data_IF_386361486966
#
_entry.id   IF_386361486966
#
_cell.length_a   1.000
_cell.length_b   1.000
_cell.length_c   1.000
_cell.angle_alpha   90.00
_cell.angle_beta   90.00
_cell.angle_gamma   90.00
#
_symmetry.space_group_name_H-M   'P 1'
#
loop_
_entity.id
_entity.type
_entity.pdbx_description
1 polymer ?
#
# COMPACT_ATOMS: atom_id res chain seq x y z
N UNK A 1 -10.82 25.06 2.51
CA UNK A 1 -11.38 24.56 3.96
C UNK A 1 -10.11 22.85 3.65
N UNK A 2 -9.48 22.65 4.67
CA UNK A 2 -8.34 21.83 4.29
C UNK A 2 -8.79 20.00 4.75
N UNK A 3 -10.44 20.13 5.14
CA UNK A 3 -10.74 18.70 6.14
C UNK A 3 -11.88 18.39 5.02
N UNK A 4 -12.59 19.35 4.04
CA UNK A 4 -13.48 19.35 3.31
C UNK A 4 -12.90 18.59 1.78
N UNK A 5 -11.77 18.57 1.59
CA UNK A 5 -10.70 17.93 0.83
C UNK A 5 -11.30 16.30 0.13
N UNK A 6 -11.62 16.55 -1.26
CA UNK A 6 -11.88 15.14 -1.78
C UNK A 6 -10.86 13.53 -1.29
N UNK A 7 -9.86 13.79 -1.30
CA UNK A 7 -9.07 12.82 -0.77
C UNK A 7 -9.42 12.21 0.30
N UNK A 8 -9.72 13.24 1.17
CA UNK A 8 -10.54 12.50 2.60
C UNK A 8 -11.09 11.88 2.40
N UNK A 9 -12.73 12.16 1.71
CA UNK A 9 -13.68 11.46 1.92
C UNK A 9 -13.55 10.17 0.67
N UNK A 10 -12.72 10.23 -0.40
CA UNK A 10 -11.97 8.99 -0.93
C UNK A 10 -11.37 8.39 -0.10
N UNK A 11 -10.34 8.22 0.84
CA UNK A 11 -10.14 7.59 1.61
C UNK A 11 -11.38 6.99 3.26
N UNK A 12 -12.03 7.76 3.62
CA UNK A 12 -12.86 7.34 4.32
C UNK A 12 -13.60 6.32 3.72
N UNK A 13 -14.04 6.50 2.40
CA UNK A 13 -15.54 5.86 2.14
C UNK A 13 -14.63 4.11 1.85
N UNK A 14 -12.61 4.22 1.33
CA UNK A 14 -12.25 3.19 1.65
C UNK A 14 -12.11 2.66 2.74
N UNK A 15 -11.71 2.95 3.74
CA UNK A 15 -12.19 3.01 4.76
C UNK A 15 -12.78 1.92 5.39
N UNK A 16 -14.39 2.00 5.05
CA UNK A 16 -16.10 2.36 5.71
C UNK A 16 -16.06 0.50 4.68
N UNK A 17 -15.18 0.26 3.46
CA UNK A 17 -15.53 -0.52 2.53
C UNK A 17 -14.61 -1.69 2.94
N UNK A 18 -12.93 -1.35 3.83
CA UNK A 18 -12.16 -2.16 4.32
C UNK A 18 -12.54 -2.94 5.93
N UNK A 19 -13.43 -1.70 6.72
CA UNK A 19 -13.66 -2.34 7.46
C UNK A 19 -15.16 -3.30 7.51
N UNK A 20 -16.21 -3.52 6.32
CA UNK A 20 -17.16 -4.42 5.78
C UNK A 20 -16.37 -5.60 5.74
N UNK A 21 -15.08 -6.00 4.61
CA UNK A 21 -14.45 -7.04 4.53
C UNK A 21 -13.93 -7.51 5.73
N UNK A 22 -13.42 -7.23 7.10
CA UNK A 22 -12.99 -7.12 8.15
C UNK A 22 -14.32 -8.03 8.87
N UNK A 23 -15.19 -7.71 8.92
CA UNK A 23 -16.55 -7.85 9.73
C UNK A 23 -16.99 -9.01 9.27
N UNK A 24 -16.85 -9.71 8.13
CA UNK A 24 -17.26 -10.61 7.28
C UNK A 24 -16.24 -11.84 7.02
N UNK A 25 -15.08 -11.38 7.54
CA UNK A 25 -13.61 -12.34 7.30
C UNK A 25 -13.16 -12.28 5.43
N UNK A 26 -13.94 -11.73 4.73
CA UNK A 26 -13.98 -11.72 3.34
C UNK A 26 -12.33 -11.39 2.91
N UNK A 27 -11.40 -10.76 3.46
CA UNK A 27 -10.37 -10.70 3.39
C UNK A 27 -9.08 -11.77 3.69
N UNK A 28 -10.03 -12.39 4.98
CA UNK A 28 -9.09 -13.56 5.48
C UNK A 28 -9.38 -14.90 4.51
N UNK A 29 -10.65 -14.89 3.29
CA UNK A 29 -11.15 -16.04 2.80
C UNK A 29 -10.10 -15.98 1.56
N UNK A 30 -10.16 -15.04 0.90
CA UNK A 30 -9.33 -14.30 -0.24
C UNK A 30 -7.67 -14.65 0.19
N UNK A 31 -7.21 -14.54 1.07
CA UNK A 31 -6.05 -14.18 1.41
C UNK A 31 -5.31 -16.49 1.48
N UNK A 32 -6.35 -16.70 2.17
CA UNK A 32 -6.27 -18.14 1.96
C UNK A 32 -6.58 -19.00 0.73
N UNK A 33 -7.38 -18.23 0.03
CA UNK A 33 -7.33 -19.06 -1.24
C UNK A 33 -6.27 -18.50 -2.08
N UNK A 34 -5.63 -17.22 -2.28
CA UNK A 34 -4.66 -17.18 -2.64
C UNK A 34 -2.83 -17.98 -2.59
N UNK A 35 -2.99 -18.32 -1.12
CA UNK A 35 -1.93 -19.26 -0.47
C UNK A 35 -2.34 -20.57 -0.74
N UNK A 36 -3.83 -20.96 -0.99
CA UNK A 36 -3.53 -21.99 -1.14
C UNK A 36 -3.36 -22.56 -2.65
N UNK A 37 -3.78 -21.66 -3.75
CA UNK A 37 -3.57 -21.39 -5.24
C UNK A 37 -1.61 -21.65 -5.37
N UNK A 38 -1.01 -20.67 -4.94
CA UNK A 38 0.60 -20.67 -5.17
C UNK A 38 1.38 -22.16 -4.67
N UNK A 39 0.97 -23.02 -3.63
CA UNK A 39 1.95 -24.24 -3.66
C UNK A 39 2.21 -24.49 -2.28
N UNK A 40 2.55 -25.85 -1.81
CA UNK A 40 3.28 -26.08 -0.67
C UNK A 40 5.09 -26.15 -0.62
N UNK A 41 5.58 -26.02 -1.57
CA UNK A 41 7.34 -25.91 -1.13
C UNK A 41 7.45 -24.36 -0.30
N UNK A 42 8.35 -24.49 0.47
CA UNK A 42 8.58 -23.50 1.27
C UNK A 42 8.62 -22.14 1.09
N UNK A 43 9.42 -21.94 -0.28
CA UNK A 43 9.40 -20.83 -1.03
C UNK A 43 8.21 -20.33 -1.49
N UNK A 44 7.62 -21.20 -2.30
CA UNK A 44 6.04 -20.96 -2.67
C UNK A 44 5.05 -20.36 -1.56
N UNK A 45 5.09 -20.99 -0.47
CA UNK A 45 3.85 -20.74 0.50
C UNK A 45 4.59 -18.96 1.00
N UNK A 46 5.80 -18.86 1.23
CA UNK A 46 6.37 -17.48 1.15
C UNK A 46 6.01 -16.77 0.19
N UNK A 47 5.69 -17.12 -0.93
CA UNK A 47 5.40 -16.07 -2.15
C UNK A 47 3.49 -16.28 -2.02
N UNK A 48 3.00 -17.28 -1.40
CA UNK A 48 1.85 -17.32 -1.66
C UNK A 48 0.89 -16.31 -0.30
N UNK A 49 1.87 -16.22 0.48
CA UNK A 49 2.10 -15.33 1.84
C UNK A 49 1.98 -13.95 1.19
N UNK A 50 3.26 -13.52 0.64
CA UNK A 50 3.49 -12.04 0.41
C UNK A 50 2.26 -11.65 -0.86
N UNK A 51 1.93 -12.68 -1.70
CA UNK A 51 1.23 -12.41 -2.92
C UNK A 51 -0.17 -11.89 -1.74
N UNK A 52 -0.71 -12.56 -1.43
CA UNK A 52 -1.77 -12.61 -0.26
C UNK A 52 -2.14 -11.20 0.33
N UNK A 53 -1.03 -10.94 0.95
CA UNK A 53 -0.99 -9.79 1.76
C UNK A 53 -0.32 -8.72 0.93
N UNK A 54 0.13 -8.47 -0.14
CA UNK A 54 0.46 -7.44 -1.12
C UNK A 54 -1.16 -6.90 -1.13
N UNK A 55 -1.78 -8.20 -2.13
CA UNK A 55 -3.48 -7.81 -2.71
C UNK A 55 -4.16 -7.37 -1.85
N UNK A 56 -4.40 -7.67 -0.49
CA UNK A 56 -4.70 -6.85 0.52
C UNK A 56 -4.95 -5.84 0.86
N UNK A 57 -3.68 -5.37 1.11
CA UNK A 57 -2.71 -3.91 1.20
C UNK A 57 -2.95 -3.28 0.37
N UNK A 58 -3.05 -3.58 -0.96
CA UNK A 58 -3.70 -2.70 -2.00
C UNK A 58 -5.54 -1.69 -1.45
N UNK A 59 -6.13 -2.42 -0.39
CA UNK A 59 -7.02 -1.97 -0.14
C UNK A 59 -7.91 -1.96 1.26
N UNK A 60 -6.66 -2.04 2.18
CA UNK A 60 -7.03 -2.51 3.60
C UNK A 60 -5.71 -2.17 4.02
N UNK A 61 -5.75 -1.09 5.29
CA UNK A 61 -4.28 -0.77 5.71
C UNK A 61 -2.90 -1.84 6.34
N UNK A 62 -2.27 -1.28 5.70
CA UNK A 62 -1.25 -2.38 5.50
C UNK A 62 -0.69 -2.76 7.14
N UNK A 63 -0.90 -2.34 8.55
CA UNK A 63 -1.35 -3.06 9.70
C UNK A 63 -2.32 -3.98 9.90
N UNK A 64 -3.54 -3.17 9.51
CA UNK A 64 -4.63 -4.61 9.41
C UNK A 64 -4.84 -6.04 8.30
N UNK A 65 -4.19 -5.67 7.82
CA UNK A 65 -3.38 -6.90 6.88
C UNK A 65 -2.33 -7.98 7.25
N UNK A 66 -1.13 -7.38 7.68
CA UNK A 66 -0.47 -7.51 8.88
C UNK A 66 -0.98 -8.29 9.79
N UNK A 67 -1.37 -7.45 10.98
CA UNK A 67 -2.39 -8.21 11.71
C UNK A 67 -3.02 -9.80 11.59
N UNK A 68 -3.79 -9.85 10.54
CA UNK A 68 -4.65 -10.89 10.03
C UNK A 68 -3.83 -11.77 9.38
N UNK A 69 -2.62 -11.88 8.52
CA UNK A 69 -1.78 -12.72 7.96
C UNK A 69 -0.48 -13.28 9.25
N UNK A 70 -0.21 -12.27 9.95
CA UNK A 70 0.37 -13.10 11.13
C UNK A 70 0.51 -14.27 11.98
N UNK A 71 -1.01 -14.16 12.46
CA UNK A 71 -1.20 -15.47 12.78
C UNK A 71 -1.52 -16.88 12.27
N UNK A 72 -1.91 -16.79 10.92
CA UNK A 72 -1.87 -17.77 9.75
C UNK A 72 -0.46 -18.02 9.34
N UNK A 73 0.20 -16.93 9.38
CA UNK A 73 2.01 -17.58 8.98
C UNK A 73 2.28 -18.05 10.52
N UNK A 74 1.88 -17.83 11.73
CA UNK A 74 2.06 -18.35 12.36
C UNK A 74 2.28 -20.07 12.80
N UNK A 75 0.91 -20.25 12.47
CA UNK A 75 0.36 -21.64 12.66
C UNK A 75 1.21 -22.13 11.35
N UNK A 76 1.22 -21.74 10.32
CA UNK A 76 2.52 -22.46 9.14
C UNK A 76 3.73 -22.96 9.77
N UNK A 77 4.19 -21.47 10.48
CA UNK A 77 5.64 -21.56 11.00
C UNK A 77 5.53 -23.04 12.06
N UNK A 78 4.66 -23.12 13.34
CA UNK A 78 4.38 -24.22 14.18
C UNK A 78 4.64 -25.45 13.64
N UNK A 79 3.38 -25.52 12.63
CA UNK A 79 3.11 -26.73 12.10
C UNK A 79 4.70 -27.15 11.29
N UNK A 80 5.27 -26.15 10.56
CA UNK A 80 6.41 -27.01 9.53
C UNK A 80 7.60 -27.19 11.22
N UNK A 81 7.39 -26.66 12.36
CA UNK A 81 8.35 -27.15 12.89
C UNK A 81 7.75 -28.46 13.72
N UNK A 82 7.04 -28.40 13.85
CA UNK A 82 6.71 -30.10 14.61
C UNK A 82 6.65 -31.36 13.69
N UNK A 83 6.74 -30.88 12.01
CA UNK A 83 6.75 -32.05 11.84
C UNK A 83 7.84 -32.47 11.36
N UNK A 84 9.12 -31.66 11.25
CA UNK A 84 10.66 -31.77 11.29
C UNK A 84 10.92 -32.04 12.86
N UNK A 85 10.63 -31.47 13.70
CA UNK A 85 10.66 -32.40 14.90
C UNK A 85 10.53 -33.57 15.16
N UNK A 86 9.19 -34.28 14.49
CA UNK A 86 8.73 -35.58 14.77
C UNK A 86 9.68 -36.04 13.40
N UNK A 87 10.37 -35.78 12.78
CA UNK A 87 11.10 -36.51 11.84
C UNK A 87 12.80 -36.55 12.25
N UNK A 88 13.00 -35.76 13.28
CA UNK A 88 13.85 -36.05 13.67
C UNK A 88 15.23 -34.90 12.92
N UNK A 89 14.65 -34.27 12.02
CA UNK A 89 15.86 -33.68 11.09
C UNK A 89 16.82 -32.82 11.34
N UNK A 90 17.34 -32.86 12.40
CA UNK A 90 18.13 -31.76 13.33
C UNK A 90 18.60 -30.60 12.67
N UNK A 91 17.19 -29.94 12.38
CA UNK A 91 16.73 -28.28 12.19
C UNK A 91 16.44 -27.94 12.96
N UNK A 92 17.39 -26.92 13.94
CA UNK A 92 17.05 -25.63 14.90
C UNK A 92 15.54 -25.04 14.75
N UNK A 93 14.44 -25.10 15.18
CA UNK A 93 12.97 -24.54 14.94
C UNK A 93 12.80 -23.65 15.79
N UNK A 94 13.51 -23.26 16.64
CA UNK A 94 13.32 -22.54 17.85
C UNK A 94 13.57 -20.76 17.64
N UNK A 95 12.55 -20.24 18.22
CA UNK A 95 12.61 -18.67 17.86
C UNK A 95 13.91 -17.95 17.79
N UNK A 96 14.06 -17.39 16.35
CA UNK A 96 15.79 -16.49 16.41
C UNK A 96 16.54 -17.46 15.71
N UNK A 97 15.97 -18.89 15.46
CA UNK A 97 17.27 -19.60 14.78
C UNK A 97 16.42 -20.12 13.29
N UNK A 98 15.17 -20.29 13.58
CA UNK A 98 14.28 -21.03 12.07
C UNK A 98 14.56 -19.86 11.21
N UNK A 99 15.24 -19.74 10.04
CA UNK A 99 15.14 -19.60 8.88
C UNK A 99 13.64 -19.28 8.09
N UNK A 100 12.92 -20.27 8.31
CA UNK A 100 11.69 -20.45 6.94
C UNK A 100 10.67 -19.88 7.95
N UNK A 101 11.15 -19.52 8.81
CA UNK A 101 10.19 -18.29 10.52
C UNK A 101 10.02 -16.83 10.21
N UNK A 102 11.86 -17.00 9.94
CA UNK A 102 11.90 -15.42 9.78
C UNK A 102 11.69 -15.37 8.07
N UNK A 103 11.81 -15.59 7.32
CA UNK A 103 11.58 -15.30 5.82
C UNK A 103 10.41 -15.12 5.54
N UNK A 104 9.04 -15.94 6.17
CA UNK A 104 7.69 -15.62 6.64
C UNK A 104 7.11 -14.39 6.97
N UNK A 105 7.64 -14.30 7.85
CA UNK A 105 7.58 -12.84 8.71
C UNK A 105 8.30 -12.04 7.92
N UNK A 106 9.26 -11.56 7.52
CA UNK A 106 9.71 -10.75 6.77
C UNK A 106 8.66 -10.85 5.40
N UNK A 107 8.63 -11.60 4.56
CA UNK A 107 7.91 -11.35 3.50
C UNK A 107 6.15 -11.11 4.20
N UNK A 108 5.89 -11.55 5.04
CA UNK A 108 4.34 -11.27 5.48
C UNK A 108 4.84 -8.88 5.42
N UNK A 109 5.21 -8.65 6.37
CA UNK A 109 5.59 -6.97 6.91
C UNK A 109 6.10 -6.59 5.38
N UNK A 110 6.85 -6.91 4.32
CA UNK A 110 7.67 -6.36 3.69
C UNK A 110 6.56 -6.43 2.50
N UNK A 111 5.46 -7.38 2.34
CA UNK A 111 4.93 -7.11 0.85
C UNK A 111 3.64 -6.46 1.99
N UNK A 112 2.95 -6.00 2.97
CA UNK A 112 2.01 -5.31 3.14
C UNK A 112 2.45 -4.05 2.93
N UNK A 113 3.58 -3.53 3.10
CA UNK A 113 4.27 -2.19 2.96
C UNK A 113 4.20 -1.88 1.45
N UNK A 114 4.75 -2.92 0.38
CA UNK A 114 4.95 -2.85 -1.01
C UNK A 114 3.58 -2.92 -1.63
N UNK A 115 2.30 -3.69 -0.79
CA UNK A 115 0.94 -3.99 -1.52
C UNK A 115 0.09 -2.70 -1.71
N UNK A 116 0.67 -1.74 -0.62
CA UNK A 116 -0.28 -0.11 -0.30
C UNK A 116 -0.04 1.17 -0.65
N UNK A 117 1.41 0.27 -1.61
CA UNK A 117 1.82 1.41 -2.32
C UNK A 117 0.73 1.39 -4.06
N UNK A 118 0.16 -0.14 -4.16
CA UNK A 118 -0.42 0.03 -6.06
C UNK A 118 -1.72 1.02 -5.90
N UNK A 119 -2.30 1.59 -4.56
CA UNK A 119 -3.70 1.99 -5.07
C UNK A 119 -3.38 3.09 -4.46
N UNK A 120 -4.62 3.98 -4.66
CA UNK A 120 -4.44 5.49 -3.65
C UNK A 120 -4.45 5.07 -2.35
N UNK A 121 -5.53 4.43 -2.14
CA UNK A 121 -6.37 4.26 -0.70
C UNK A 121 -5.54 3.04 0.04
N UNK A 122 -4.33 2.56 -0.75
CA UNK A 122 -3.77 1.77 -0.02
C UNK A 122 -2.84 1.74 1.22
N UNK A 123 -2.36 2.72 1.03
CA UNK A 123 -1.48 3.75 2.16
C UNK A 123 -1.46 4.94 2.41
N UNK A 124 -1.34 5.60 3.39
CA UNK A 124 -1.53 6.92 3.58
C UNK A 124 -0.52 8.34 2.60
N UNK A 125 0.87 7.73 2.66
CA UNK A 125 1.54 8.56 1.54
C UNK A 125 0.90 8.93 0.43
N UNK A 126 0.01 7.82 -0.22
CA UNK A 126 -0.37 7.88 -1.86
C UNK A 126 -1.52 8.99 -2.11
N UNK A 127 -2.51 9.13 -1.19
CA UNK A 127 -2.98 10.57 -1.05
C UNK A 127 -3.38 11.99 -0.92
N UNK A 128 -2.01 11.92 0.17
CA UNK A 128 -1.27 12.88 1.06
C UNK A 128 -0.54 13.28 -0.33
N UNK A 129 0.12 12.95 -0.82
CA UNK A 129 1.03 13.69 -2.28
C UNK A 129 -0.10 13.62 -3.14
N UNK A 130 -1.46 13.39 -3.70
CA UNK A 130 -2.57 13.44 -3.98
C UNK A 130 -3.38 14.61 -4.07
N UNK A 131 -3.59 15.27 -2.26
CA UNK A 131 -3.93 16.30 -1.85
C UNK A 131 -3.11 17.01 -1.67
N UNK A 132 -1.70 17.44 -1.51
CA UNK A 132 -0.85 18.47 -1.37
C UNK A 132 -0.36 18.95 -3.01
N UNK A 133 -0.38 18.01 -3.77
CA UNK A 133 -0.41 18.51 -5.36
C UNK A 133 -1.14 18.89 -5.84
N UNK A 134 -2.34 18.96 -5.66
CA UNK A 134 -3.37 19.52 -6.06
C UNK A 134 -3.84 21.12 -5.53
N UNK A 135 -3.34 20.96 -4.05
CA UNK A 135 -3.54 21.90 -3.51
C UNK A 135 -2.43 23.13 -4.19
N UNK A 136 -1.07 22.41 -4.42
CA UNK A 136 -0.11 23.33 -5.03
C UNK A 136 0.62 23.75 -5.90
N UNK A 137 0.23 22.74 -6.99
CA UNK A 137 -0.68 22.43 -8.23
C UNK A 137 -1.55 22.76 -8.95
N UNK A 138 -2.52 23.28 -8.72
CA UNK A 138 -4.11 23.37 -9.35
C UNK A 138 -3.91 23.27 -10.62
N UNK A 139 -3.33 23.76 -11.44
CA UNK A 139 -3.21 23.62 -12.68
C UNK A 139 -2.61 22.12 -13.41
N UNK A 140 -1.66 21.22 -12.51
CA UNK A 140 -1.17 20.35 -12.33
C UNK A 140 -2.48 19.08 -13.04
N UNK A 141 -2.16 18.26 -13.82
CA UNK A 141 -3.10 16.96 -13.94
C UNK A 141 -3.85 16.21 -12.63
N UNK A 142 -4.75 15.66 -12.35
CA UNK A 142 -6.01 15.65 -11.43
C UNK A 142 -5.01 14.04 -11.33
N UNK A 143 -4.66 13.47 -10.04
CA UNK A 143 -4.71 12.10 -9.95
C UNK A 143 -5.64 11.06 -9.14
N UNK A 144 -6.47 10.77 -10.67
CA UNK A 144 -7.62 9.69 -9.81
C UNK A 144 -6.63 8.22 -9.68
N UNK A 145 -8.11 7.54 -9.05
CA UNK A 145 -7.44 6.05 -8.34
C UNK A 145 -6.52 5.60 -9.58
N UNK A 146 -7.22 5.66 -10.99
CA UNK A 146 -7.21 4.69 -12.10
C UNK A 146 -5.29 5.33 -12.53
N UNK A 147 -5.17 6.35 -12.75
CA UNK A 147 -3.74 7.26 -12.69
C UNK A 147 -2.68 6.38 -11.75
N UNK A 148 -2.90 6.75 -10.45
CA UNK A 148 -2.44 6.46 -9.66
C UNK A 148 -2.10 4.97 -9.65
N UNK A 149 -3.08 3.91 -9.99
CA UNK A 149 -2.95 2.38 -10.37
C UNK A 149 -1.67 2.09 -11.38
N UNK A 150 -1.90 2.98 -12.47
CA UNK A 150 -0.69 3.02 -13.86
C UNK A 150 0.55 2.84 -13.48
N UNK A 151 0.68 3.07 -12.37
CA UNK A 151 2.13 3.79 -12.26
C UNK A 151 2.33 2.47 -10.37
N UNK A 152 1.92 2.90 -9.51
CA UNK A 152 1.89 1.51 -8.56
C UNK A 152 1.71 0.62 -8.67
N UNK A 153 0.78 -0.15 -9.44
CA UNK A 153 0.41 -1.51 -9.87
C UNK A 153 1.79 -2.30 -10.45
N UNK A 154 2.41 -1.72 -11.54
CA UNK A 154 3.41 -2.19 -12.09
C UNK A 154 4.49 -2.06 -11.15
N UNK A 155 4.72 -1.01 -10.28
CA UNK A 155 5.76 -1.13 -8.86
C UNK A 155 5.82 -2.63 -8.34
N UNK A 156 4.56 -2.48 -8.06
CA UNK A 156 3.89 -3.62 -7.08
C UNK A 156 4.28 -5.23 -7.93
N UNK A 157 4.32 -5.02 -8.92
CA UNK A 157 4.27 -6.50 -9.97
C UNK A 157 6.19 -6.79 -9.81
N UNK A 158 6.67 -5.92 -10.07
CA UNK A 158 8.01 -5.64 -10.19
C UNK A 158 8.51 -5.83 -8.48
N UNK A 159 8.87 -5.24 -8.05
CA UNK A 159 9.22 -4.72 -6.46
C UNK A 159 8.98 -6.25 -5.61
N UNK A 160 7.35 -6.63 -5.58
CA UNK A 160 7.36 -8.16 -4.76
C UNK A 160 8.16 -8.93 -5.32
N UNK A 161 7.84 -9.57 -6.71
CA UNK A 161 9.21 -10.57 -6.92
C UNK A 161 10.09 -10.56 -6.65
N UNK A 162 10.88 -9.49 -6.66
CA UNK A 162 12.10 -9.11 -6.33
C UNK A 162 12.31 -9.40 -4.85
N UNK A 163 11.45 -8.57 -4.04
CA UNK A 163 11.44 -8.85 -2.66
C UNK A 163 11.65 -10.38 -2.69
N UNK A 164 10.69 -11.39 -2.95
CA UNK A 164 10.77 -12.62 -2.84
C UNK A 164 11.91 -13.33 -3.07
N UNK A 165 12.33 -12.90 -4.11
CA UNK A 165 13.56 -13.69 -4.57
C UNK A 165 14.92 -13.30 -3.89
N UNK A 166 15.15 -12.20 -3.80
CA UNK A 166 16.19 -11.33 -2.32
C UNK A 166 15.80 -12.32 -1.08
N UNK A 167 14.79 -12.31 -0.71
CA UNK A 167 14.51 -12.65 0.88
C UNK A 167 14.89 -14.21 0.57
N UNK A 168 14.12 -15.26 -0.44
CA UNK A 168 14.36 -16.54 -0.46
C UNK A 168 15.24 -17.18 -1.05
N UNK A 169 16.01 -16.26 -1.43
CA UNK A 169 17.47 -16.67 -2.28
C UNK A 169 18.59 -16.36 -1.89
N UNK A 170 18.58 -15.02 -1.27
CA UNK A 170 19.88 -14.80 -0.79
C UNK A 170 19.77 -14.00 0.30
N UNK A 171 19.04 -13.71 1.16
CA UNK A 171 19.16 -13.09 2.16
C UNK A 171 19.09 -14.11 3.51
N UNK A 172 17.73 -14.94 3.60
CA UNK A 172 17.02 -15.80 4.32
C UNK A 172 16.65 -16.86 3.70
N UNK A 173 17.23 -17.74 3.23
CA UNK A 173 16.67 -18.89 2.48
C UNK A 173 16.22 -19.90 3.40
N UNK A 174 15.09 -20.49 3.50
CA UNK A 174 14.04 -20.97 4.54
C UNK A 174 15.14 -22.41 4.96
N UNK A 175 16.18 -22.99 4.52
CA UNK A 175 16.40 -24.04 5.44
C UNK A 175 16.02 -25.37 4.64
N UNK A 176 14.81 -24.62 4.32
CA UNK A 176 13.91 -26.63 4.28
C UNK A 176 13.67 -26.67 3.26
N UNK A 177 13.87 -28.14 2.02
CA UNK A 177 13.63 -28.26 1.46
C UNK A 177 11.51 -28.62 1.30
N UNK A 178 10.89 -29.51 2.13
CA UNK A 178 9.50 -29.86 2.03
C UNK A 178 8.68 -29.46 3.39
N UNK A 179 7.73 -29.14 3.52
CA UNK A 179 6.76 -28.55 4.65
C UNK A 179 5.66 -29.64 4.72
N UNK A 180 5.82 -30.97 5.27
CA UNK A 180 4.92 -31.90 5.19
C UNK A 180 3.65 -31.08 5.54
N UNK A 181 2.68 -31.82 5.15
CA UNK A 181 1.23 -31.06 5.58
C UNK A 181 0.76 -29.88 5.65
N UNK A 182 2.08 -28.87 4.91
CA UNK A 182 1.56 -27.43 4.88
C UNK A 182 0.37 -26.81 4.44
N UNK A 183 -0.21 -27.10 3.10
CA UNK A 183 -1.37 -27.31 2.69
C UNK A 183 -2.88 -27.99 3.71
N UNK A 184 -2.84 -28.51 4.63
CA UNK A 184 -3.74 -29.32 5.71
C UNK A 184 -3.77 -28.23 6.35
N UNK A 185 -3.13 -26.98 6.87
CA UNK A 185 -3.30 -25.91 7.77
C UNK A 185 -4.00 -25.16 6.71
N UNK A 186 -4.07 -24.84 5.56
CA UNK A 186 -4.88 -23.55 5.01
C UNK A 186 -5.85 -24.17 4.82
N UNK A 187 -6.09 -25.89 4.70
CA UNK A 187 -7.43 -25.82 4.19
C UNK A 187 -8.40 -26.34 5.46
N UNK A 188 -7.28 -26.22 6.92
CA UNK A 188 -8.23 -26.54 8.19
C UNK A 188 -8.89 -25.58 7.77
N UNK A 189 -7.98 -24.09 7.92
CA UNK A 189 -8.56 -22.58 8.13
C UNK A 189 -9.87 -21.99 7.01
N UNK A 190 -9.32 -22.30 5.42
CA UNK A 190 -10.68 -22.77 5.15
C UNK A 190 -12.01 -23.42 5.16
N UNK A 191 -11.62 -24.17 6.04
CA UNK A 191 -13.12 -24.96 6.41
C UNK A 191 -13.46 -24.38 7.72
N UNK A 192 -13.06 -24.14 8.67
CA UNK A 192 -13.79 -23.10 9.69
C UNK A 192 -14.51 -22.11 9.06
N UNK A 193 -13.89 -21.57 8.36
CA UNK A 193 -14.74 -20.12 7.68
C UNK A 193 -16.13 -20.62 7.03
N UNK A 194 -16.46 -22.09 6.61
CA UNK A 194 -17.13 -22.40 6.19
C UNK A 194 -17.91 -21.99 4.60
N UNK A 195 -19.32 -22.29 4.46
CA UNK A 195 -19.33 -21.35 2.97
C UNK A 195 -19.59 -19.85 2.92
N UNK A 196 -19.33 -19.10 2.57
CA UNK A 196 -19.41 -17.73 1.85
C UNK A 196 -21.31 -17.36 2.00
N UNK A 197 -21.41 -16.41 3.32
CA UNK A 197 -22.60 -16.01 3.85
C UNK A 197 -23.33 -14.79 3.64
N UNK A 198 -24.08 -14.31 3.45
CA UNK A 198 -24.90 -13.06 2.72
C UNK A 198 -24.04 -11.68 3.33
N UNK A 199 -23.81 -11.54 4.68
CA UNK A 199 -22.97 -10.39 4.67
C UNK A 199 -21.54 -10.45 3.68
N UNK A 200 -21.06 -11.53 3.43
CA UNK A 200 -19.46 -11.73 2.73
C UNK A 200 -20.09 -11.47 1.56
N UNK A 201 -20.96 -12.27 0.71
CA UNK A 201 -21.10 -11.77 -0.51
C UNK A 201 -21.72 -10.47 -0.83
N UNK A 202 -22.63 -9.71 0.17
CA UNK A 202 -22.64 -8.45 0.13
C UNK A 202 -21.43 -7.73 0.23
N UNK A 203 -20.72 -7.88 1.05
CA UNK A 203 -19.54 -7.22 0.77
C UNK A 203 -18.72 -7.13 -0.35
N UNK A 204 -18.29 -8.67 -1.21
CA UNK A 204 -17.71 -8.89 -1.74
C UNK A 204 -18.39 -8.21 -3.19
N UNK A 205 -19.40 -7.99 -3.19
CA UNK A 205 -20.22 -7.06 -4.57
C UNK A 205 -20.02 -5.87 -4.08
N UNK A 206 -20.23 -5.14 -2.89
CA UNK A 206 -19.78 -3.28 -3.01
C UNK A 206 -18.28 -3.16 -3.03
N UNK A 207 -17.39 -4.38 -2.95
CA UNK A 207 -16.03 -3.97 -3.05
C UNK A 207 -15.71 -3.79 -4.59
N UNK A 208 -16.12 -5.09 -5.40
CA UNK A 208 -15.95 -5.28 -6.55
C UNK A 208 -16.48 -4.34 -7.64
N UNK A 209 -17.95 -3.92 -6.97
CA UNK A 209 -18.22 -2.24 -7.82
C UNK A 209 -17.77 -1.56 -7.93
N UNK A 210 -17.42 -0.64 -6.13
CA UNK A 210 -16.63 0.35 -6.38
C UNK A 210 -15.23 0.69 -6.83
N UNK A 211 -14.50 -1.04 -6.83
CA UNK A 211 -13.18 -0.79 -7.48
C UNK A 211 -13.69 -0.74 -8.97
N UNK A 212 -14.31 -1.91 -9.37
CA UNK A 212 -14.39 -1.17 -10.95
C UNK A 212 -15.18 0.22 -11.42
N UNK A 213 -16.47 0.53 -10.75
CA UNK A 213 -16.44 1.88 -10.75
C UNK A 213 -15.42 3.04 -11.05
N UNK A 214 -14.25 2.84 -9.94
CA UNK A 214 -13.01 3.18 -9.97
C UNK A 214 -12.10 3.54 -11.39
N UNK A 215 -11.97 2.07 -11.37
CA UNK A 215 -11.39 2.20 -12.79
C UNK A 215 -11.51 2.55 -14.11
N UNK A 216 -13.08 2.44 -14.49
CA UNK A 216 -13.55 2.43 -15.39
C UNK A 216 -14.31 3.85 -15.31
N UNK A 217 -14.14 4.85 -14.58
CA UNK A 217 -14.98 6.25 -14.19
C UNK A 217 -14.32 7.06 -15.33
N UNK A 218 -13.17 7.05 -15.21
CA UNK A 218 -12.84 7.95 -16.64
C UNK A 218 -12.66 7.17 -17.82
N UNK A 219 -12.49 7.45 -19.12
CA UNK A 219 -11.68 7.26 -20.65
C UNK A 219 -10.53 6.12 -20.33
N UNK A 220 -10.55 4.92 -20.93
CA UNK A 220 -9.23 4.38 -20.58
C UNK A 220 -8.76 4.67 -22.08
N UNK A 221 -8.04 5.17 -22.65
CA UNK A 221 -7.03 5.04 -23.73
C UNK A 221 -5.72 4.52 -23.59
N UNK A 222 -6.17 3.15 -24.83
CA UNK A 222 -4.88 1.94 -25.15
C UNK A 222 -4.25 2.29 -26.61
N UNK A 223 -4.45 3.41 -26.76
CA UNK A 223 -3.57 4.12 -28.20
C UNK A 223 -4.32 3.69 -29.25
N UNK A 224 -5.03 2.27 -29.35
CA UNK A 224 -5.59 1.90 -30.71
C UNK A 224 -7.26 2.04 -30.60
N UNK A 225 -7.14 2.06 -29.10
CA UNK A 225 -8.36 1.96 -28.75
C UNK A 225 -9.14 2.84 -27.43
N UNK A 226 -10.07 3.28 -27.79
CA UNK A 226 -10.49 3.72 -25.76
C UNK A 226 -11.76 3.49 -25.82
N UNK A 227 -11.71 2.88 -23.69
CA UNK A 227 -12.81 2.56 -23.30
C UNK A 227 -13.35 3.51 -23.02
N UNK A 228 -14.80 3.95 -23.13
CA UNK A 228 -15.57 5.29 -22.71
C UNK A 228 -15.85 4.77 -21.17
N UNK A 229 -15.54 5.83 -20.35
CA UNK A 229 -15.72 5.85 -18.95
C UNK A 229 -17.59 6.11 -18.72
N UNK A 230 -17.45 4.98 -17.77
CA UNK A 230 -19.18 5.49 -17.40
C UNK A 230 -19.58 6.74 -16.64
N UNK A 231 -18.51 7.78 -16.58
CA UNK A 231 -18.99 9.08 -15.91
C UNK A 231 -19.09 10.50 -17.20
N UNK A 232 -18.28 9.73 -18.54
CA UNK A 232 -18.58 10.35 -19.57
C UNK A 232 -19.92 9.92 -20.38
N UNK A 233 -20.06 8.75 -20.48
CA UNK A 233 -21.32 8.49 -21.22
C UNK A 233 -22.79 8.66 -20.53
N UNK A 234 -22.59 9.06 -19.06
CA UNK A 234 -24.17 9.70 -18.46
C UNK A 234 -23.63 11.52 -18.44
N UNK A 235 -22.85 11.81 -18.56
CA UNK A 235 -22.66 13.26 -19.26
C UNK A 235 -22.12 13.78 -17.65
N UNK A 236 -21.52 12.93 -16.74
CA UNK A 236 -22.02 13.80 -15.36
C UNK A 236 -20.02 13.77 -14.54
N UNK A 237 -18.97 13.73 -15.64
CA UNK A 237 -17.83 13.65 -15.75
C UNK A 237 -17.27 15.17 -14.35
N UNK A 238 -17.85 16.01 -14.73
CA UNK A 238 -17.48 17.08 -13.70
C UNK A 238 -18.14 16.88 -12.51
N UNK A 239 -18.85 15.94 -12.02
CA UNK A 239 -19.47 16.26 -10.69
C UNK A 239 -19.35 14.77 -10.43
N UNK A 240 -18.28 14.10 -11.01
CA UNK A 240 -18.42 12.80 -10.03
C UNK A 240 -16.69 12.30 -9.82
N UNK A 241 -16.55 12.00 -8.48
CA UNK A 241 -15.03 12.41 -8.34
C UNK A 241 -14.82 10.83 -7.56
N UNK A 242 -13.51 10.43 -7.84
CA UNK A 242 -12.99 8.77 -6.97
C UNK A 242 -13.81 8.80 -5.66
N UNK A 243 -13.98 10.06 -4.99
CA UNK A 243 -14.69 9.89 -3.87
C UNK A 243 -16.30 9.88 -3.66
N UNK A 244 -16.47 10.22 -4.63
CA UNK A 244 -18.22 10.15 -4.61
C UNK A 244 -18.62 8.64 -4.78
N UNK A 245 -17.49 7.89 -5.37
CA UNK A 245 -18.15 6.40 -5.67
C UNK A 245 -17.87 5.60 -4.47
N UNK A 246 -16.33 6.35 -3.59
CA UNK A 246 -16.07 5.93 -2.39
C UNK A 246 -17.21 5.80 -1.21
N UNK A 247 -17.49 7.29 -1.11
CA UNK A 247 -18.40 7.87 -0.43
C UNK A 247 -20.19 6.66 -0.79
N UNK A 248 -20.67 6.55 -1.80
CA UNK A 248 -21.61 5.78 -2.43
C UNK A 248 -21.68 4.52 -2.29
N UNK A 249 -20.55 3.82 -2.20
CA UNK A 249 -20.09 2.31 -1.87
C UNK A 249 -19.99 2.32 -0.27
N UNK A 250 -19.56 3.63 0.58
CA UNK A 250 -20.07 3.04 2.46
C UNK A 250 -21.19 3.20 2.62
N UNK A 251 -22.00 4.03 1.73
CA UNK A 251 -23.89 4.01 2.05
C UNK A 251 -24.13 2.73 1.72
N UNK A 252 -24.17 2.13 0.32
CA UNK A 252 -24.69 1.09 0.35
C UNK A 252 -24.48 -0.10 1.40
N UNK A 253 -23.09 0.06 1.95
CA UNK A 253 -22.83 -0.86 2.88
C UNK A 253 -23.43 -0.76 4.40
N UNK A 254 -24.26 0.39 4.81
CA UNK A 254 -25.13 0.90 5.59
C UNK A 254 -26.43 0.24 5.45
N UNK A 255 -26.80 0.39 3.98
CA UNK A 255 -28.08 0.08 3.61
C UNK A 255 -28.43 -1.17 3.54
N UNK A 256 -27.89 -2.40 2.86
CA UNK A 256 -27.89 -2.91 2.76
C UNK A 256 -27.82 -4.15 3.71
N UNK A 257 -28.92 -4.91 4.04
CA UNK A 257 -29.62 -5.70 4.65
C UNK A 257 -28.77 -7.17 4.72
N UNK A 258 -28.72 -7.44 5.50
CA UNK A 258 -27.46 -9.39 5.97
C UNK A 258 -29.34 -10.07 6.14
N UNK A 259 -29.47 -9.38 7.14
CA UNK A 259 -30.92 -10.36 7.97
C UNK A 259 -31.51 -9.15 8.15
N UNK A 260 -32.72 -8.73 7.80
CA UNK A 260 -33.57 -8.18 7.67
C UNK A 260 -34.70 -7.92 9.26
N UNK A 261 -35.03 -8.93 9.42
CA UNK A 261 -35.58 -8.95 10.65
C UNK A 261 -35.06 -9.20 12.12
N UNK A 262 -33.59 -9.59 11.91
CA UNK A 262 -32.85 -9.24 13.14
C UNK A 262 -31.93 -7.50 12.89
N UNK A 263 -32.31 -6.61 11.91
CA UNK A 263 -31.98 -5.32 11.61
C UNK A 263 -30.22 -5.40 11.26
N UNK A 264 -29.92 -6.28 10.98
CA UNK A 264 -28.20 -6.26 10.40
C UNK A 264 -28.36 -6.32 9.23
N UNK A 265 -27.36 -5.21 9.15
CA UNK A 265 -26.59 -4.47 7.95
C UNK A 265 -25.21 -5.29 7.96
N UNK A 266 -24.74 -4.75 6.54
CA UNK A 266 -23.42 -4.92 6.04
C UNK A 266 -22.47 -4.45 7.09
N UNK A 267 -22.73 -3.18 7.15
CA UNK A 267 -21.70 -2.11 8.06
C UNK A 267 -22.78 -1.40 9.19
N UNK A 268 -22.22 -1.23 10.33
CA UNK A 268 -23.22 -0.58 11.25
C UNK A 268 -21.89 0.43 12.10
N UNK A 269 -22.64 1.41 12.72
CA UNK A 269 -21.65 2.46 13.33
C UNK A 269 -20.77 1.87 14.35
N UNK A 270 -20.87 1.07 15.10
CA UNK A 270 -19.98 0.30 15.44
C UNK A 270 -18.55 0.01 14.97
N UNK A 271 -18.69 -0.73 14.01
CA UNK A 271 -17.69 -0.79 13.33
C UNK A 271 -17.16 0.17 12.07
N UNK A 272 -18.22 1.03 12.12
CA UNK A 272 -17.54 2.38 11.43
C UNK A 272 -16.88 3.10 12.25
N UNK A 273 -16.82 3.02 13.18
CA UNK A 273 -16.28 4.01 14.20
C UNK A 273 -14.46 3.05 14.55
N UNK A 274 -14.56 2.18 14.41
CA UNK A 274 -12.93 1.39 14.03
C UNK A 274 -11.80 2.18 12.58
N UNK A 275 -12.40 2.79 12.00
CA UNK A 275 -11.65 3.45 11.27
C UNK A 275 -10.66 4.55 11.99
N UNK A 276 -9.57 4.61 11.26
CA UNK A 276 -8.13 5.74 11.95
C UNK A 276 -8.61 6.84 12.07
N UNK A 277 -9.35 7.65 12.74
CA UNK A 277 -9.40 8.89 12.43
C UNK A 277 -8.21 9.86 12.70
N UNK A 278 -7.47 9.09 13.31
CA UNK A 278 -6.64 9.79 13.61
C UNK A 278 -5.45 10.29 11.99
N UNK A 279 -5.40 9.08 10.95
CA UNK A 279 -5.02 9.31 9.85
C UNK A 279 -5.95 10.94 8.94
N UNK A 280 -7.11 10.68 8.73
CA UNK A 280 -8.12 11.92 8.58
C UNK A 280 -7.92 12.98 9.18
N UNK A 281 -7.68 13.16 10.37
CA UNK A 281 -7.03 14.30 11.23
C UNK A 281 -5.13 14.46 10.48
N UNK A 282 -4.93 13.92 10.41
CA UNK A 282 -3.38 14.28 10.22
C UNK A 282 -3.49 14.71 8.46
N UNK A 283 -4.45 14.18 7.59
CA UNK A 283 -4.86 14.38 6.45
C UNK A 283 -4.70 16.60 6.33
N UNK A 284 -6.02 16.35 6.95
CA UNK A 284 -6.65 17.85 7.21
C UNK A 284 -5.59 18.62 7.67
N UNK A 285 -4.38 18.38 8.75
CA UNK A 285 -3.11 18.88 9.45
C UNK A 285 -2.45 19.25 8.12
N UNK A 286 -2.10 18.55 7.20
CA UNK A 286 -1.15 18.19 6.37
C UNK A 286 -1.56 19.08 4.95
N UNK A 287 -3.44 19.30 4.76
CA UNK A 287 -3.06 19.85 3.47
C UNK A 287 -3.01 21.63 4.20
N UNK A 288 -3.66 21.86 5.34
CA UNK A 288 -3.91 23.05 6.00
C UNK A 288 -1.59 23.65 6.21
N UNK A 289 -0.91 22.91 6.64
CA UNK A 289 0.25 23.06 5.94
C UNK A 289 0.63 23.28 4.99
N UNK A 290 0.01 22.50 4.11
CA UNK A 290 0.95 23.13 2.67
C UNK A 290 0.15 24.13 1.94
N UNK A 291 -0.70 24.45 2.39
CA UNK A 291 -1.09 26.26 1.99
C UNK A 291 -0.75 27.00 2.79
N UNK A 292 -0.37 26.94 4.28
CA UNK A 292 0.66 27.62 5.10
C UNK A 292 1.78 27.66 4.28
N UNK A 293 2.94 26.91 3.77
CA UNK A 293 3.97 27.16 3.28
C UNK A 293 3.69 27.92 1.61
N UNK A 294 2.47 27.81 1.16
CA UNK A 294 2.28 28.75 0.05
C UNK A 294 2.32 30.09 0.36
N UNK A 295 0.91 30.41 1.53
CA UNK A 295 0.77 32.17 1.87
C UNK A 295 1.65 32.56 2.48
N UNK A 296 2.89 31.56 3.11
CA UNK A 296 3.65 32.69 3.98
C UNK A 296 4.93 32.95 3.13
N UNK A 297 5.05 32.82 1.54
CA UNK A 297 6.03 32.65 1.23
C UNK A 297 7.00 31.35 1.92
N UNK A 298 6.94 30.86 2.29
CA UNK A 298 7.94 29.78 2.98
C UNK A 298 8.65 28.89 1.49
N UNK A 299 7.57 28.78 0.47
CA UNK A 299 7.92 27.37 -0.04
C UNK A 299 8.83 28.34 -1.09
N UNK A 300 8.78 29.55 -1.71
CA UNK A 300 9.78 30.37 -2.55
C UNK A 300 10.89 30.38 -1.64
N UNK A 301 11.06 30.95 -0.58
CA UNK A 301 12.01 30.90 0.47
C UNK A 301 13.02 29.79 0.34
N UNK A 302 12.23 28.21 0.38
CA UNK A 302 13.28 27.20 0.41
C UNK A 302 13.89 26.88 -1.17
N UNK A 303 12.84 27.18 -1.99
CA UNK A 303 13.32 26.90 -3.40
C UNK A 303 14.33 27.94 -3.52
N UNK A 304 14.21 28.91 -2.88
CA UNK A 304 15.75 30.18 -3.65
C UNK A 304 16.87 29.40 -2.84
N UNK A 305 16.83 28.95 -1.46
CA UNK A 305 17.73 28.47 -1.31
C UNK A 305 18.49 27.13 -2.10
N UNK A 306 17.18 26.15 -2.24
CA UNK A 306 17.72 25.48 -3.31
C UNK A 306 18.18 25.45 -4.38
N UNK A 307 18.34 26.00 -5.28
CA UNK A 307 18.46 26.82 -6.10
C UNK A 307 19.79 26.27 -6.82
N UNK A 308 21.13 25.90 -5.55
CA UNK A 308 22.20 25.54 -6.60
C UNK A 308 21.58 24.05 -6.88
N UNK A 309 20.75 22.98 -6.99
CA UNK A 309 20.45 21.93 -7.22
C UNK A 309 19.87 22.02 -8.37
N UNK A 310 19.97 23.29 -9.30
CA UNK A 310 19.69 23.67 -10.59
C UNK A 310 20.70 22.63 -11.94
N UNK A 311 20.63 21.95 -12.68
CA UNK A 311 21.25 21.54 -13.60
C UNK A 311 21.78 19.75 -12.96
N UNK A 312 21.26 19.54 -11.77
CA UNK A 312 21.34 17.92 -11.52
C UNK A 312 20.56 17.34 -12.57
N UNK A 313 20.81 16.64 -12.51
CA UNK A 313 19.97 15.15 -13.65
C UNK A 313 18.95 14.95 -12.85
N UNK A 314 18.04 14.87 -13.64
CA UNK A 314 16.18 14.12 -12.94
C UNK A 314 16.61 12.97 -12.00
N UNK A 315 17.07 12.19 -13.09
CA UNK A 315 16.98 11.04 -12.37
C UNK A 315 18.32 10.49 -11.22
N UNK A 316 19.33 11.70 -11.05
CA UNK A 316 19.72 11.31 -9.85
C UNK A 316 19.42 12.09 -8.72
N UNK A 317 18.46 13.21 -9.23
CA UNK A 317 17.78 13.57 -8.15
C UNK A 317 16.37 13.15 -7.87
N UNK A 318 15.67 12.28 -7.95
CA UNK A 318 14.94 11.41 -7.84
C UNK A 318 15.51 10.35 -6.92
N UNK A 319 16.97 9.70 -7.53
CA UNK A 319 17.44 8.52 -6.55
C UNK A 319 18.07 9.28 -4.88
N UNK A 320 18.11 10.40 -5.62
CA UNK A 320 18.52 10.78 -3.76
C UNK A 320 17.37 11.24 -2.68
N UNK A 321 16.47 12.07 -3.31
CA UNK A 321 14.73 11.83 -2.79
C UNK A 321 14.44 10.70 -2.06
N UNK A 322 14.23 9.47 -3.02
CA UNK A 322 13.93 8.09 -2.63
C UNK A 322 15.21 7.58 -1.81
N UNK A 323 16.04 7.71 -1.96
CA UNK A 323 16.99 7.06 -0.41
C UNK A 323 16.95 8.23 0.61
N UNK A 324 16.75 9.35 0.56
CA UNK A 324 16.37 10.11 1.79
C UNK A 324 14.99 9.62 2.57
N UNK A 325 14.05 9.67 1.58
CA UNK A 325 12.71 9.07 2.42
C UNK A 325 12.80 7.94 2.61
N UNK A 326 13.20 7.11 1.73
CA UNK A 326 13.56 5.74 2.66
C UNK A 326 14.27 5.48 3.83
N UNK A 327 15.42 6.44 4.01
CA UNK A 327 16.16 6.16 5.42
C UNK A 327 15.37 7.07 6.39
N UNK A 328 14.62 7.97 6.35
CA UNK A 328 14.07 9.07 6.42
C UNK A 328 12.80 8.19 7.51
N UNK A 329 12.61 7.49 6.75
CA UNK A 329 10.82 6.85 7.05
C UNK A 329 11.29 5.91 8.20
N UNK A 330 12.46 5.12 7.79
CA UNK A 330 13.19 4.41 9.31
C UNK A 330 12.58 4.69 10.83
N UNK A 331 12.65 5.80 11.03
CA UNK A 331 13.07 6.13 12.32
C UNK A 331 11.54 7.20 12.88
N UNK A 332 10.91 7.45 11.39
CA UNK A 332 9.87 8.79 11.31
C UNK A 332 8.68 7.83 11.16
N UNK A 333 7.47 8.27 11.14
CA UNK A 333 6.00 7.46 10.36
C UNK A 333 6.02 7.91 9.02
N UNK A 334 6.06 7.00 7.89
CA UNK A 334 5.63 7.47 6.60
C UNK A 334 4.34 8.43 6.62
N UNK A 335 3.71 8.57 7.26
CA UNK A 335 2.57 9.81 6.49
C UNK A 335 3.14 10.92 7.16
N UNK A 336 3.78 11.24 8.27
CA UNK A 336 4.56 12.14 8.87
C UNK A 336 5.24 12.69 7.94
N UNK A 337 6.12 11.75 7.83
CA UNK A 337 7.19 12.49 6.69
C UNK A 337 6.75 12.75 5.44
N UNK A 338 6.23 11.86 4.79
CA UNK A 338 5.11 12.53 3.48
C UNK A 338 4.80 13.89 3.71
N UNK A 339 3.61 13.82 4.24
CA UNK A 339 2.94 15.07 4.87
C UNK A 339 3.92 16.59 5.02
N UNK A 340 5.24 16.18 5.59
CA UNK A 340 6.19 17.58 6.04
C UNK A 340 7.00 17.46 4.41
N UNK A 341 7.06 16.52 3.84
CA UNK A 341 8.58 16.62 2.78
C UNK A 341 7.84 16.93 1.31
N UNK A 342 6.27 16.55 1.47
CA UNK A 342 5.89 17.25 -0.17
C UNK A 342 5.77 18.91 -0.41
N UNK A 343 5.37 19.57 0.97
CA UNK A 343 5.56 20.96 0.42
C UNK A 343 7.12 21.35 0.11
N UNK A 344 7.86 21.03 0.68
CA UNK A 344 9.18 21.15 0.19
C UNK A 344 9.75 20.63 -1.19
N UNK A 345 9.67 19.45 -1.17
CA UNK A 345 9.50 18.88 -3.01
C UNK A 345 8.99 19.81 -3.54
N UNK A 346 7.42 20.19 -3.60
CA UNK A 346 7.18 21.08 -4.74
C UNK A 346 8.05 22.32 -5.06
N UNK A 347 8.59 22.82 -3.67
CA UNK A 347 9.42 24.05 -3.67
C UNK A 347 10.40 23.57 -4.50
N UNK A 348 10.74 22.88 -3.99
CA UNK A 348 12.36 22.19 -5.39
C UNK A 348 12.13 21.76 -6.39
N UNK A 349 11.05 21.42 -6.81
CA UNK A 349 10.56 21.45 -8.02
C UNK A 349 10.42 22.56 -8.64
N UNK A 350 9.82 23.52 -8.57
CA UNK A 350 10.25 24.85 -8.72
C UNK A 350 11.45 25.51 -9.11
N UNK A 351 12.35 25.66 -8.05
CA UNK A 351 13.43 26.18 -8.22
C UNK A 351 14.37 25.15 -9.14
N UNK A 352 14.16 23.91 -9.45
CA UNK A 352 14.93 22.92 -10.15
C UNK A 352 14.31 23.24 -11.70
N UNK A 353 13.04 23.88 -11.78
CA UNK A 353 12.87 23.77 -13.10
C UNK A 353 11.89 22.13 -13.72
N UNK A 354 11.90 21.40 -12.96
CA UNK A 354 11.51 20.37 -12.85
C UNK A 354 9.89 19.69 -12.27
N UNK A 355 9.30 18.71 -13.07
CA UNK A 355 7.59 18.70 -12.97
C UNK A 355 7.54 18.19 -11.52
N UNK A 356 6.74 18.41 -10.98
CA UNK A 356 6.74 18.37 -9.47
C UNK A 356 6.28 16.62 -9.19
N UNK A 357 5.53 16.30 -10.54
CA UNK A 357 5.37 14.66 -9.88
C UNK A 357 6.68 14.02 -10.03
N UNK A 358 7.67 14.49 -10.85
CA UNK A 358 8.84 13.49 -10.72
C UNK A 358 9.62 13.38 -9.23
N UNK A 359 9.52 14.53 -8.56
CA UNK A 359 9.58 14.52 -7.45
C UNK A 359 8.58 14.19 -6.19
N UNK A 360 7.64 14.41 -6.15
CA UNK A 360 6.84 14.20 -5.27
C UNK A 360 5.85 12.53 -4.82
N UNK A 361 6.00 12.18 -6.01
CA UNK A 361 5.16 10.60 -7.03
C UNK A 361 6.38 9.52 -6.23
N UNK A 362 7.74 10.06 -6.38
CA UNK A 362 8.60 9.36 -5.82
C UNK A 362 9.09 9.11 -4.29
N UNK A 363 8.49 10.47 -4.31
CA UNK A 363 8.89 10.74 -2.66
C UNK A 363 7.81 9.94 -1.91
N UNK A 364 6.40 9.78 -2.14
CA UNK A 364 5.05 9.32 -1.84
C UNK A 364 5.66 7.68 -1.56
N UNK A 365 5.85 6.96 -2.19
CA UNK A 365 6.35 5.64 -2.43
C UNK A 365 7.31 5.00 -1.84
N UNK A 366 8.42 6.36 -1.76
CA UNK A 366 9.73 5.66 -1.31
C UNK A 366 9.57 6.13 0.29
N UNK A 367 8.42 6.48 0.88
CA UNK A 367 7.92 7.05 2.20
C UNK A 367 7.39 6.03 2.58
N UNK A 368 6.64 4.47 1.98
CA UNK A 368 6.20 3.63 2.23
C UNK A 368 7.59 2.50 2.37
N UNK A 369 8.61 2.64 1.77
CA UNK A 369 9.84 1.53 1.19
C UNK A 369 10.73 1.77 2.78
N UNK A 370 9.73 1.15 4.03
CA UNK A 370 10.87 0.89 5.69
C UNK A 370 10.83 -0.34 6.06
N UNK A 371 11.94 -0.73 5.60
CA UNK A 371 12.16 -2.48 5.86
C UNK A 371 13.12 -2.35 6.98
N UNK A 372 14.05 -1.50 7.51
CA UNK A 372 15.09 -1.82 8.55
C UNK A 372 14.89 -2.31 9.99
N UNK A 373 13.90 -1.66 10.20
CA UNK A 373 13.70 -1.18 11.84
C UNK A 373 12.52 -1.64 12.22
N UNK A 374 11.56 -2.90 13.39
CA UNK A 374 10.47 -2.96 13.82
C UNK A 374 9.77 -1.63 14.27
N UNK A 375 10.37 -0.47 14.54
CA UNK A 375 9.49 0.91 14.84
C UNK A 375 9.24 1.92 13.54
N UNK A 376 9.94 1.33 12.37
CA UNK A 376 9.55 2.06 11.01
C UNK A 376 8.20 2.41 10.95
N UNK A 377 7.21 0.88 10.91
CA UNK A 377 5.92 0.40 10.50
C UNK A 377 5.63 -0.22 11.49
N UNK A 378 4.45 -0.17 11.74
CA UNK A 378 3.51 -1.02 12.31
C UNK A 378 3.46 -2.96 11.83
N UNK A 379 3.39 -2.73 10.57
CA UNK A 379 3.41 -4.12 10.00
C UNK A 379 4.97 -5.11 10.31
N UNK A 380 6.49 -3.84 10.40
CA UNK A 380 7.34 -4.61 11.60
C UNK A 380 7.17 -4.58 12.49
N UNK A 381 6.73 -4.10 13.41
CA UNK A 381 6.33 -4.44 14.95
C UNK A 381 5.37 -5.26 14.88
N UNK A 382 4.38 -5.84 14.15
CA UNK A 382 3.89 -6.72 14.78
C UNK A 382 4.41 -8.12 14.24
N UNK A 383 5.40 -8.32 13.29
CA UNK A 383 5.76 -9.50 13.20
C UNK A 383 7.45 -9.30 13.84
N UNK A 384 7.70 -8.70 14.15
CA UNK A 384 8.74 -8.57 15.46
C UNK A 384 8.59 -9.34 16.79
N UNK A 385 7.24 -9.12 17.23
CA UNK A 385 6.39 -9.66 18.39
C UNK A 385 6.46 -11.28 18.05
N UNK A 386 6.91 -12.14 16.80
CA UNK A 386 6.41 -13.21 16.81
C UNK A 386 7.81 -14.15 17.60
N UNK A 387 8.52 -13.27 18.38
CA UNK A 387 10.06 -13.84 17.96
C UNK A 387 10.85 -14.43 17.12
N UNK A 388 10.59 -14.79 15.88
CA UNK A 388 11.24 -15.10 14.85
C UNK A 388 12.48 -13.83 14.56
N UNK A 389 11.76 -13.21 14.38
CA UNK A 389 13.19 -11.90 13.90
C UNK A 389 13.88 -11.72 15.20
N UNK A 390 15.39 -11.05 14.85
CA UNK A 390 16.04 -10.30 15.70
C UNK A 390 16.50 -8.81 14.79
N UNK A 391 16.47 -7.69 15.60
CA UNK A 391 16.62 -6.63 15.04
C UNK A 391 17.81 -6.53 14.35
N UNK A 392 18.74 -7.28 14.54
CA UNK A 392 20.44 -7.29 13.21
C UNK A 392 19.74 -7.76 12.34
N UNK A 393 18.90 -8.96 12.42
CA UNK A 393 18.78 -9.74 10.87
C UNK A 393 17.64 -8.89 10.02
N UNK A 394 16.90 -8.13 10.48
CA UNK A 394 16.13 -6.97 10.11
C UNK A 394 16.68 -5.91 9.29
N UNK A 395 17.32 -5.39 10.16
CA UNK A 395 18.33 -4.19 9.89
C UNK A 395 19.11 -4.30 8.10
N UNK A 396 19.64 -5.74 8.72
CA UNK A 396 20.88 -5.96 7.08
C UNK A 396 20.17 -6.34 5.91
N UNK A 397 18.64 -7.14 6.41
CA UNK A 397 18.11 -7.51 5.18
C UNK A 397 17.16 -6.59 4.77
N UNK A 398 16.68 -5.42 5.08
CA UNK A 398 16.03 -4.34 5.22
C UNK A 398 16.83 -3.30 4.64
N UNK A 399 17.83 -3.00 4.71
CA UNK A 399 19.27 -2.11 4.19
C UNK A 399 19.37 -2.18 2.68
N UNK A 400 19.55 -3.17 2.27
CA UNK A 400 19.62 -3.68 1.20
C UNK A 400 18.24 -3.75 0.54
N UNK A 401 17.14 -4.20 0.50
CA UNK A 401 15.77 -4.24 0.59
C UNK A 401 15.60 -2.45 0.43
N UNK A 402 15.78 -1.35 1.20
CA UNK A 402 15.67 0.00 1.20
C UNK A 402 16.60 0.37 -0.66
N UNK A 403 17.86 -0.07 -0.23
CA UNK A 403 18.23 0.67 -1.54
C UNK A 403 17.50 -0.22 -2.96
N UNK A 404 17.53 -1.21 -2.86
CA UNK A 404 16.75 -1.86 -4.12
C UNK A 404 15.34 -1.63 -4.55
N UNK A 405 14.93 -0.74 -3.35
CA UNK A 405 13.53 -0.35 -3.38
C UNK A 405 13.53 1.53 -4.19
N UNK A 406 14.33 2.32 -3.73
CA UNK A 406 14.84 3.47 -4.06
C UNK A 406 14.80 3.47 -5.72
N UNK A 407 16.07 2.39 -5.94
CA UNK A 407 16.13 2.31 -7.44
C UNK A 407 15.11 1.65 -8.36
N UNK A 408 14.51 0.80 -7.60
CA UNK A 408 13.09 0.57 -8.34
C UNK A 408 12.31 1.48 -8.69
N UNK A 409 12.04 2.35 -7.43
CA UNK A 409 11.57 3.59 -7.68
C UNK A 409 11.57 4.70 -8.37
N UNK A 410 12.91 4.89 -8.57
CA UNK A 410 14.00 6.13 -9.23
C UNK A 410 13.32 5.83 -10.87
N UNK A 411 13.45 4.11 -11.24
CA UNK A 411 13.53 3.83 -12.71
C UNK A 411 12.67 3.91 -13.02
N UNK A 412 11.10 3.53 -12.43
CA UNK A 412 9.62 3.43 -12.99
C UNK A 412 9.17 4.38 -12.72
N UNK A 413 9.32 5.64 -11.93
CA UNK A 413 8.49 6.74 -11.65
C UNK A 413 8.92 7.36 -13.21
N UNK A 414 11.22 7.77 -13.07
CA UNK A 414 11.20 8.38 -14.58
C UNK A 414 10.82 8.13 -16.22
N UNK A 415 10.55 6.47 -15.79
CA UNK A 415 10.26 6.03 -17.10
C UNK A 415 8.48 5.82 -17.54
N UNK A 416 7.72 5.82 -16.33
CA UNK A 416 5.94 6.45 -16.15
C UNK A 416 5.78 7.33 -16.18
N UNK A 417 6.14 8.16 -15.33
CA UNK A 417 5.03 9.16 -14.90
C UNK A 417 5.10 10.61 -16.53
N UNK A 418 6.36 10.49 -16.86
CA UNK A 418 6.27 11.21 -18.16
C UNK A 418 5.39 10.91 -19.14
N UNK A 419 5.02 9.23 -19.90
CA UNK A 419 3.94 9.05 -20.53
C UNK A 419 2.23 9.00 -19.98
N UNK A 420 2.19 8.29 -18.78
CA UNK A 420 1.31 8.30 -18.17
C UNK A 420 0.44 9.55 -17.59
N UNK A 421 1.39 10.46 -17.54
CA UNK A 421 0.64 12.18 -17.69
C UNK A 421 0.81 13.16 -18.52
N UNK A 422 1.63 12.33 -19.62
CA UNK A 422 1.58 13.30 -20.84
C UNK A 422 2.62 14.79 -19.97
N UNK A 423 3.40 14.29 -19.17
CA UNK A 423 4.21 15.75 -18.69
C UNK A 423 5.26 16.13 -19.27
N UNK A 424 5.96 17.21 -19.52
CA UNK A 424 7.24 17.30 -20.07
C UNK A 424 7.91 17.63 -18.42
N UNK A 425 9.47 16.75 -18.45
CA UNK A 425 10.09 16.96 -17.48
C UNK A 425 10.46 17.56 -16.91
N UNK A 426 10.72 19.14 -18.37
CA UNK A 426 11.26 20.19 -17.79
C UNK A 426 10.06 21.43 -18.01
N UNK A 427 9.32 20.73 -17.58
CA UNK A 427 7.83 22.11 -17.80
C UNK A 427 7.19 21.76 -16.48
N UNK A 428 7.03 23.04 -16.02
CA UNK A 428 6.15 23.47 -14.59
C UNK A 428 5.08 23.81 -15.35
N UNK A 429 3.52 22.63 -14.65
CA UNK A 429 2.63 23.31 -14.76
C UNK A 429 1.41 24.23 -14.15
N UNK A 430 2.32 25.56 -14.72
CA UNK A 430 1.73 26.60 -14.31
C UNK A 430 1.41 27.45 -15.17
#
# INVERSE_FOLDING_TARGET
MSYADQNIFLFMGGFFIAMAMQRWNLHKRIALYIVKFLGTSPRRIVLGFMVATAFLSMWISNTATTMMMFPIGLAVIFHAASMLDKEKSGINTAPGSFNFGLVLMLGIAYSASIGGIATLVGTPPNIVFAGIAKSMFPKAPEIGFLDWLKIGLPLVIIFLPVTWFYLTHIAVPPGISKIPGGREVIERDLRKLGKMGTGEKLTLFVFVFVALSWVFRRDIDLGFWVIPGWSGLLGISDYVHDSTVAIFGAILLFLLPVNFKKRVFVLNWEWALRIPWGIILLFGGGFALAAGFQTSGLAQWIGERLSFLCGVPTIIMILCICLLLTFLTEVTSNTATTTMMMPVLGALAVATCIHPFLLMIPAAMSASCAFMLPVATPPNAIVFGSGYLKIPDMARVGFFLNIIGAIIVTLLVYFLVIPIFGINALALPF
#
